data_IF_081757835488
#
_entry.id   IF_081757835488
#
_cell.length_a   1.000
_cell.length_b   1.000
_cell.length_c   1.000
_cell.angle_alpha   90.00
_cell.angle_beta   90.00
_cell.angle_gamma   90.00
#
_symmetry.space_group_name_H-M   'P 1'
#
loop_
_entity.id
_entity.type
_entity.pdbx_description
1 polymer ?
#
# COMPACT_ATOMS: atom_id res chain seq x y z
N UNK A 1 -7.09 -17.09 13.75
CA UNK A 1 -8.36 -15.92 13.41
C UNK A 1 -7.97 -14.88 13.90
N UNK A 2 -7.04 -15.00 15.37
CA UNK A 2 -6.65 -14.04 15.88
C UNK A 2 -5.82 -13.12 15.58
N UNK A 3 -4.89 -13.26 14.81
CA UNK A 3 -3.89 -11.78 13.59
C UNK A 3 -4.87 -11.16 13.18
N UNK A 4 -5.80 -11.77 12.31
CA UNK A 4 -6.65 -11.01 11.17
C UNK A 4 -7.61 -10.39 11.99
N UNK A 5 -8.28 -10.85 13.16
CA UNK A 5 -8.93 -9.85 13.93
C UNK A 5 -8.56 -8.71 14.32
N UNK A 6 -7.00 -8.84 14.94
CA UNK A 6 -6.22 -7.57 15.58
C UNK A 6 -5.78 -6.64 14.60
N UNK A 7 -5.44 -6.95 13.17
CA UNK A 7 -5.05 -6.68 12.28
C UNK A 7 -5.98 -5.41 11.69
N UNK A 8 -7.42 -5.86 11.19
CA UNK A 8 -8.85 -5.31 11.24
C UNK A 8 -8.85 -4.22 12.20
N UNK A 9 -9.99 -5.06 13.60
CA UNK A 9 -10.21 -4.59 14.44
C UNK A 9 -9.11 -2.87 15.31
N UNK A 10 -8.06 -3.51 15.33
CA UNK A 10 -6.70 -2.85 16.02
C UNK A 10 -6.68 -2.94 17.13
N UNK A 11 -5.54 -2.93 17.73
CA UNK A 11 -5.22 -3.63 19.05
C UNK A 11 -6.18 -3.11 20.17
N UNK A 12 -6.58 -1.72 20.51
CA UNK A 12 -7.44 -1.64 21.30
C UNK A 12 -8.83 -2.40 21.78
N UNK A 13 -8.95 -2.71 20.73
CA UNK A 13 -10.29 -4.15 20.61
C UNK A 13 -10.01 -5.07 20.31
N UNK A 14 -8.96 -5.59 20.21
CA UNK A 14 -8.54 -7.44 20.13
C UNK A 14 -7.57 -7.96 21.18
N UNK A 15 -7.46 -8.28 22.11
CA UNK A 15 -6.87 -8.88 22.59
C UNK A 15 -5.94 -9.97 22.58
N UNK A 16 -5.11 -10.01 21.14
CA UNK A 16 -4.51 -11.06 20.27
C UNK A 16 -3.07 -10.93 20.14
N UNK A 17 -1.97 -11.60 20.07
CA UNK A 17 -1.00 -11.95 19.49
C UNK A 17 -0.46 -10.70 18.91
N UNK A 18 -1.44 -10.34 18.09
CA UNK A 18 -0.47 -8.80 17.19
C UNK A 18 -0.50 -7.72 17.80
N UNK A 19 -0.50 -7.48 19.17
CA UNK A 19 -0.28 -6.42 19.97
C UNK A 19 1.36 -6.64 20.19
N UNK A 20 2.04 -7.83 20.52
CA UNK A 20 3.19 -8.61 20.97
C UNK A 20 4.08 -9.22 19.52
N UNK A 21 3.84 -8.69 18.60
CA UNK A 21 4.68 -9.10 17.83
C UNK A 21 5.03 -8.21 16.67
N UNK A 22 6.26 -8.13 15.96
CA UNK A 22 6.61 -7.05 15.09
C UNK A 22 6.17 -7.74 13.69
N UNK A 23 5.12 -7.54 12.93
CA UNK A 23 4.82 -8.10 12.17
C UNK A 23 5.06 -7.47 10.31
N UNK A 24 6.27 -7.09 10.25
CA UNK A 24 7.16 -6.15 9.26
C UNK A 24 6.98 -7.12 8.23
N UNK A 25 7.05 -8.03 7.71
CA UNK A 25 7.45 -9.23 7.00
C UNK A 25 5.24 -9.48 6.26
N UNK A 26 4.44 -9.30 6.81
CA UNK A 26 3.23 -9.24 6.15
C UNK A 26 2.58 -7.64 6.22
N UNK A 27 3.16 -6.91 6.39
CA UNK A 27 3.02 -5.45 5.79
C UNK A 27 3.68 -5.35 4.26
N UNK A 28 4.66 -6.08 4.40
CA UNK A 28 5.88 -5.81 3.36
C UNK A 28 5.29 -6.62 2.10
N UNK A 29 4.66 -7.65 2.53
CA UNK A 29 3.97 -9.04 1.39
C UNK A 29 2.14 -8.63 0.69
N UNK A 30 1.86 -7.28 1.86
CA UNK A 30 0.64 -7.32 1.72
C UNK A 30 0.71 -5.53 0.94
N UNK A 31 1.87 -4.92 0.88
CA UNK A 31 2.12 -3.80 0.26
C UNK A 31 2.74 -4.05 -1.42
N UNK A 32 3.49 -5.60 -1.19
CA UNK A 32 3.62 -5.84 -2.54
C UNK A 32 2.79 -6.31 -3.33
N UNK A 33 1.67 -7.34 -3.13
CA UNK A 33 0.32 -7.67 -3.27
C UNK A 33 -0.21 -6.47 -4.41
N UNK A 34 -0.40 -5.50 -3.11
CA UNK A 34 -1.33 -3.99 -3.59
C UNK A 34 -0.54 -3.30 -4.71
N UNK A 35 0.58 -3.34 -4.75
CA UNK A 35 1.94 -2.88 -5.52
C UNK A 35 1.49 -3.68 -6.91
N UNK A 36 1.56 -4.94 -6.90
CA UNK A 36 1.13 -5.57 -8.34
C UNK A 36 -0.22 -5.11 -8.62
N UNK A 37 -1.56 -5.38 -7.85
CA UNK A 37 -2.48 -4.92 -8.57
C UNK A 37 -2.60 -3.53 -9.53
N UNK A 38 -1.77 -2.84 -8.53
CA UNK A 38 -1.88 -1.66 -9.15
C UNK A 38 -1.28 -1.65 -10.92
N UNK A 39 -0.18 -2.40 -10.90
CA UNK A 39 0.81 -2.43 -11.93
C UNK A 39 -0.40 -3.33 -13.00
N UNK A 40 -0.84 -4.48 -12.58
CA UNK A 40 -1.89 -5.06 -13.27
C UNK A 40 -2.55 -4.30 -13.92
N UNK A 41 -3.33 -3.41 -12.91
CA UNK A 41 -4.40 -2.62 -13.59
C UNK A 41 -3.73 -1.40 -14.81
N UNK A 42 -2.64 -0.98 -14.45
CA UNK A 42 -2.45 0.11 -15.28
C UNK A 42 -1.67 -0.53 -16.78
N UNK A 43 -1.53 -1.87 -16.64
CA UNK A 43 -1.69 -2.60 -18.04
C UNK A 43 -3.03 -3.15 -18.20
N UNK A 44 -4.05 -3.32 -17.85
CA UNK A 44 -5.31 -4.06 -18.04
C UNK A 44 -6.60 -2.83 -17.47
N UNK A 45 -6.30 -1.19 -17.27
CA UNK A 45 -7.29 -0.86 -16.61
C UNK A 45 -8.94 -0.90 -16.80
N UNK A 46 -9.43 -1.89 -18.32
CA UNK A 46 -10.63 -1.60 -17.88
C UNK A 46 -11.44 -3.42 -17.35
N UNK A 47 -10.32 -3.61 -16.19
CA UNK A 47 -10.39 -5.17 -15.42
C UNK A 47 -11.31 -4.68 -13.85
N UNK A 48 -10.57 -3.83 -13.38
CA UNK A 48 -11.57 -3.12 -12.56
C UNK A 48 -12.32 -1.83 -12.77
N UNK A 49 -13.13 -1.88 -13.76
CA UNK A 49 -13.82 -0.52 -13.85
C UNK A 49 -15.19 -0.36 -13.74
N UNK A 50 -15.93 -1.46 -12.97
CA UNK A 50 -17.04 -1.50 -12.24
C UNK A 50 -16.70 -0.72 -10.76
N UNK A 51 -15.52 -0.74 -10.26
CA UNK A 51 -15.13 -0.08 -8.84
C UNK A 51 -14.29 0.61 -9.22
N UNK A 52 -13.57 1.23 -10.47
CA UNK A 52 -13.20 2.23 -10.29
C UNK A 52 -13.85 3.14 -11.02
N UNK A 53 -14.91 3.29 -11.56
CA UNK A 53 -15.75 4.09 -12.34
C UNK A 53 -16.75 4.82 -11.46
N UNK A 54 -17.28 3.71 -10.08
CA UNK A 54 -17.25 4.80 -9.23
C UNK A 54 -17.24 5.91 -8.83
N UNK A 55 -17.98 6.76 -8.15
CA UNK A 55 -17.23 8.30 -7.86
C UNK A 55 -16.97 8.35 -6.57
N UNK A 56 -15.32 8.53 -6.58
CA UNK A 56 -14.42 8.68 -5.34
C UNK A 56 -15.21 9.23 -4.28
N UNK A 57 -16.41 10.01 -4.21
CA UNK A 57 -17.08 10.39 -2.92
C UNK A 57 -17.83 9.15 -2.30
N UNK A 58 -18.28 8.77 -3.00
CA UNK A 58 -18.64 7.56 -2.69
C UNK A 58 -17.85 6.60 -1.45
N UNK A 59 -17.05 6.11 -2.08
CA UNK A 59 -15.93 5.46 -1.44
C UNK A 59 -15.26 6.33 -0.02
N UNK A 60 -15.01 7.24 -0.17
CA UNK A 60 -14.86 8.44 1.05
C UNK A 60 -15.88 8.15 1.95
N UNK A 61 -17.18 8.27 1.55
CA UNK A 61 -18.47 8.43 2.20
C UNK A 61 -18.53 6.96 3.16
N UNK A 62 -18.12 5.84 2.51
CA UNK A 62 -18.07 4.46 2.59
C UNK A 62 -17.29 4.33 3.78
N UNK A 63 -15.94 4.87 3.51
CA UNK A 63 -14.52 5.00 4.23
C UNK A 63 -15.16 5.45 6.07
N UNK A 64 -15.72 6.63 5.41
CA UNK A 64 -16.24 7.44 6.85
C UNK A 64 -17.19 7.03 7.51
N UNK A 65 -18.30 6.72 7.40
CA UNK A 65 -19.39 5.47 7.50
C UNK A 65 -18.43 3.92 8.20
N UNK A 66 -18.34 3.61 7.79
CA UNK A 66 -17.38 2.16 8.31
C UNK A 66 -16.39 2.88 9.48
N UNK A 67 -15.60 3.77 9.45
CA UNK A 67 -14.86 4.38 10.47
C UNK A 67 -15.30 4.60 11.99
N UNK A 68 -16.75 5.57 11.90
CA UNK A 68 -17.75 6.14 12.59
C UNK A 68 -18.11 4.63 13.23
N UNK A 69 -18.68 3.81 12.97
CA UNK A 69 -19.47 2.34 12.96
C UNK A 69 -18.24 1.10 13.32
N UNK A 70 -17.22 1.83 13.31
CA UNK A 70 -15.93 0.66 14.00
C UNK A 70 -15.90 0.57 15.53
N UNK A 71 -15.89 1.74 16.71
CA UNK A 71 -15.60 1.09 17.96
C UNK A 71 -17.27 0.42 18.03
N UNK A 72 -18.24 0.96 17.90
CA UNK A 72 -19.81 0.09 18.44
C UNK A 72 -19.79 -1.26 18.15
N UNK A 73 -19.24 -1.67 16.31
CA UNK A 73 -18.93 -2.78 16.59
C UNK A 73 -18.47 -3.49 16.92
N UNK A 74 -17.03 -3.22 17.18
CA UNK A 74 -16.24 -3.61 17.47
C UNK A 74 -16.07 -4.05 19.58
N UNK A 75 -17.22 -3.46 20.12
CA UNK A 75 -17.54 -3.64 21.54
C UNK A 75 -18.35 -4.89 21.32
N UNK A 76 -19.33 -4.90 20.31
CA UNK A 76 -20.01 -6.22 20.75
C UNK A 76 -19.67 -7.36 20.13
N UNK A 77 -18.74 -7.09 19.27
CA UNK A 77 -17.98 -8.15 17.96
C UNK A 77 -17.56 -9.56 19.26
N UNK A 78 -17.37 -9.41 20.50
CA UNK A 78 -16.86 -10.84 21.43
C UNK A 78 -18.20 -11.31 21.45
N UNK A 79 -19.46 -10.98 22.10
CA UNK A 79 -20.76 -11.62 21.69
C UNK A 79 -21.15 -12.29 20.82
N UNK A 80 -21.08 -11.78 19.76
CA UNK A 80 -21.70 -12.62 18.51
C UNK A 80 -21.04 -13.74 18.14
N UNK A 81 -22.00 -14.42 17.42
CA UNK A 81 -21.67 -15.75 17.16
C UNK A 81 -20.88 -15.68 15.83
N UNK A 82 -20.36 -16.41 15.43
CA UNK A 82 -19.39 -16.94 14.26
C UNK A 82 -19.18 -16.19 13.32
N UNK A 83 -20.49 -16.15 12.34
CA UNK A 83 -21.14 -15.70 10.91
C UNK A 83 -21.22 -14.23 11.30
N UNK A 84 -21.28 -13.92 12.53
CA UNK A 84 -22.19 -12.34 12.72
C UNK A 84 -20.68 -11.56 12.98
N UNK A 85 -19.49 -12.09 13.86
CA UNK A 85 -18.38 -12.00 13.72
C UNK A 85 -17.62 -11.62 12.29
N UNK A 86 -17.65 -12.68 11.41
CA UNK A 86 -17.21 -12.73 9.98
C UNK A 86 -17.78 -11.63 9.22
N UNK A 87 -19.25 -11.17 9.28
CA UNK A 87 -19.32 -9.83 9.05
C UNK A 87 -19.38 -8.67 9.30
N UNK A 88 -18.60 -8.55 10.42
CA UNK A 88 -17.63 -7.04 10.69
C UNK A 88 -16.45 -7.12 10.32
N UNK A 89 -15.76 -8.42 10.00
CA UNK A 89 -14.44 -8.67 10.08
C UNK A 89 -14.30 -8.40 8.51
N UNK A 90 -15.54 -8.78 7.55
CA UNK A 90 -15.65 -8.10 6.17
C UNK A 90 -16.19 -7.06 5.74
N UNK A 91 -16.77 -6.20 6.63
CA UNK A 91 -17.26 -4.86 6.58
C UNK A 91 -15.32 -3.93 7.02
N UNK A 92 -14.83 -4.35 7.87
CA UNK A 92 -13.70 -3.55 8.12
C UNK A 92 -12.56 -3.92 6.60
N UNK A 93 -12.20 -5.63 6.15
CA UNK A 93 -11.79 -5.92 5.12
C UNK A 93 -11.90 -4.67 4.07
N UNK A 94 -13.38 -4.24 3.95
CA UNK A 94 -14.18 -3.39 2.68
C UNK A 94 -13.80 -2.27 2.84
N UNK A 95 -13.70 -1.80 4.11
CA UNK A 95 -13.00 -0.05 4.53
C UNK A 95 -11.69 -0.05 3.94
N UNK A 96 -10.88 -0.97 4.32
CA UNK A 96 -9.79 -0.82 3.70
C UNK A 96 -9.57 -1.10 2.44
N UNK A 97 -10.27 -1.99 1.78
CA UNK A 97 -10.50 -1.87 0.35
C UNK A 97 -10.71 -0.55 -0.26
N UNK A 98 -11.90 -0.33 0.35
CA UNK A 98 -12.49 1.10 -0.73
C UNK A 98 -11.22 2.14 -0.27
N UNK A 99 -10.33 2.28 0.46
CA UNK A 99 -8.99 3.41 0.77
C UNK A 99 -8.20 3.02 -0.35
N UNK A 100 -7.85 1.67 -0.75
CA UNK A 100 -7.44 1.44 -2.02
C UNK A 100 -7.38 2.01 -3.05
N UNK A 101 -8.76 1.23 -3.15
CA UNK A 101 -9.51 1.77 -4.66
C UNK A 101 -9.41 3.55 -4.43
N UNK A 102 -9.93 4.10 -3.73
CA UNK A 102 -9.20 5.52 -3.53
C UNK A 102 -8.13 6.05 -3.98
N UNK A 103 -7.29 5.29 -3.72
CA UNK A 103 -5.50 5.68 -3.75
C UNK A 103 -5.81 5.35 -5.03
N UNK A 104 -6.11 3.98 -5.91
CA UNK A 104 -6.05 4.02 -7.50
C UNK A 104 -6.77 5.06 -8.20
N UNK A 105 -7.58 5.65 -7.77
CA UNK A 105 -8.43 6.29 -8.14
C UNK A 105 -7.84 8.01 -8.68
N UNK A 106 -7.12 7.94 -8.07
CA UNK A 106 -6.55 8.94 -7.26
C UNK A 106 -4.85 9.32 -8.22
N UNK A 107 -4.31 7.77 -8.25
CA UNK A 107 -3.01 7.58 -8.73
C UNK A 107 -2.66 7.28 -10.40
N UNK A 108 -3.85 6.36 -10.65
CA UNK A 108 -4.13 5.64 -12.12
C UNK A 108 -4.11 7.23 -12.57
N UNK A 109 -4.70 8.24 -13.42
CA UNK A 109 -4.89 8.89 -14.19
C UNK A 109 -3.25 9.61 -14.45
N UNK A 110 -2.60 9.68 -13.15
CA UNK A 110 -1.42 10.59 -13.30
C UNK A 110 0.31 9.51 -14.12
N UNK A 111 -0.08 8.03 -14.25
CA UNK A 111 0.38 7.38 -15.28
C UNK A 111 -0.54 6.64 -16.06
N UNK A 112 0.53 7.06 -17.15
CA UNK A 112 0.01 6.43 -18.68
C UNK A 112 1.98 5.81 -19.35
N UNK A 113 1.42 4.43 -19.29
CA UNK A 113 2.28 3.91 -19.69
C UNK A 113 1.94 3.35 -20.89
N UNK A 114 2.58 3.52 -22.48
CA UNK A 114 2.73 3.12 -23.26
C UNK A 114 3.71 2.06 -23.87
N UNK A 115 2.74 0.65 -23.91
CA UNK A 115 3.67 -0.56 -23.94
C UNK A 115 4.36 -0.30 -25.24
N UNK A 116 4.37 0.26 -26.30
CA UNK A 116 4.87 0.08 -27.58
C UNK A 116 6.34 0.29 -27.45
N UNK A 117 6.45 2.04 -26.82
CA UNK A 117 7.38 2.88 -26.82
C UNK A 117 8.28 1.96 -25.51
N UNK A 118 8.04 1.02 -24.77
CA UNK A 118 8.35 0.78 -23.63
C UNK A 118 10.10 0.25 -23.64
N UNK A 119 10.27 -1.17 -24.49
CA UNK A 119 11.54 -1.22 -24.70
C UNK A 119 12.38 0.18 -25.54
N UNK A 120 12.07 0.57 -26.12
CA UNK A 120 12.87 1.88 -26.48
C UNK A 120 13.28 2.73 -25.28
N UNK A 121 12.47 3.19 -24.88
CA UNK A 121 12.34 4.16 -23.85
C UNK A 121 13.94 3.30 -22.85
N UNK A 122 13.41 1.92 -22.56
CA UNK A 122 14.71 1.14 -21.44
C UNK A 122 15.93 1.14 -22.32
N UNK A 123 16.33 0.93 -23.78
CA UNK A 123 17.36 1.09 -24.23
C UNK A 123 18.32 2.55 -23.88
N UNK A 124 17.31 3.26 -24.65
CA UNK A 124 18.16 5.00 -24.35
C UNK A 124 18.20 5.37 -23.08
N UNK A 125 17.28 5.06 -21.81
CA UNK A 125 18.13 4.99 -20.51
C UNK A 125 19.25 4.18 -20.61
N UNK A 126 19.25 3.17 -20.32
CA UNK A 126 20.26 2.32 -20.49
C UNK A 126 21.69 2.84 -21.31
N UNK A 127 21.61 3.19 -22.65
CA UNK A 127 22.48 3.76 -23.24
C UNK A 127 23.22 5.08 -22.36
N UNK A 128 22.05 6.05 -21.99
CA UNK A 128 22.38 7.46 -21.48
C UNK A 128 23.22 7.02 -20.04
N UNK A 129 22.82 6.21 -19.14
CA UNK A 129 23.42 5.96 -18.04
C UNK A 129 24.91 5.18 -18.02
N UNK A 130 24.74 4.29 -19.17
CA UNK A 130 26.58 4.23 -19.58
C UNK A 130 27.27 5.21 -20.31
N UNK A 131 26.30 5.98 -20.47
CA UNK A 131 27.36 7.46 -21.75
C UNK A 131 28.09 8.19 -20.45
N UNK A 132 26.89 8.88 -19.67
CA UNK A 132 27.18 9.28 -18.18
C UNK A 132 27.89 8.76 -17.27
N UNK A 133 27.77 7.18 -17.37
CA UNK A 133 28.97 6.97 -16.41
C UNK A 133 30.46 6.64 -17.07
N UNK A 134 30.55 6.22 -18.39
CA UNK A 134 31.78 6.55 -18.88
C UNK A 134 32.45 7.68 -19.19
N UNK A 135 31.68 8.78 -19.11
CA UNK A 135 31.96 10.00 -18.96
C UNK A 135 32.95 10.50 -17.61
N UNK A 136 32.11 10.09 -16.43
CA UNK A 136 32.84 9.92 -15.20
C UNK A 136 34.43 9.31 -14.95
N UNK A 137 34.49 8.20 -15.41
CA UNK A 137 35.51 7.60 -15.37
C UNK A 137 36.56 7.70 -16.86
N UNK A 138 36.50 9.04 -17.39
CA UNK A 138 37.17 9.14 -18.51
C UNK A 138 38.52 9.24 -17.96
N UNK A 139 38.92 9.57 -16.51
CA UNK A 139 39.94 9.96 -16.22
C UNK A 139 40.73 8.54 -15.68
N UNK A 140 40.57 7.52 -16.05
CA UNK A 140 41.46 6.37 -15.69
C UNK A 140 42.18 5.78 -17.54
N UNK A 141 42.05 6.22 -18.13
CA UNK A 141 42.45 6.02 -19.74
C UNK A 141 41.38 5.30 -20.45
N UNK A 142 41.20 5.32 -21.57
CA UNK A 142 40.21 5.02 -22.41
C UNK A 142 39.64 3.77 -22.50
N UNK A 143 40.49 2.44 -22.22
CA UNK A 143 39.98 1.45 -21.69
C UNK A 143 39.59 0.57 -21.13
N UNK A 144 40.20 1.25 -19.66
CA UNK A 144 39.72 1.12 -18.06
C UNK A 144 38.50 2.37 -18.12
N UNK A 145 38.75 3.43 -18.31
CA UNK A 145 37.32 3.86 -18.40
C UNK A 145 35.91 3.40 -18.94
N UNK A 146 36.30 2.97 -20.25
CA UNK A 146 35.24 1.86 -21.05
C UNK A 146 34.75 0.98 -20.25
N UNK A 147 35.32 0.16 -19.72
CA UNK A 147 34.95 -0.81 -19.18
C UNK A 147 34.57 -0.54 -17.48
N UNK A 148 34.83 0.40 -16.56
CA UNK A 148 34.31 0.86 -15.87
C UNK A 148 32.83 1.59 -16.17
N UNK A 149 32.76 2.35 -16.85
CA UNK A 149 31.86 2.87 -17.48
C UNK A 149 30.30 2.01 -17.56
N UNK A 150 30.75 1.17 -18.63
CA UNK A 150 29.54 -0.24 -18.73
C UNK A 150 29.53 -0.82 -17.29
N UNK A 151 30.08 -1.08 -16.25
CA UNK A 151 29.89 -1.82 -15.17
C UNK A 151 29.34 -1.23 -14.76
N UNK A 152 29.33 0.63 -14.36
CA UNK A 152 28.57 1.64 -13.35
C UNK A 152 27.42 1.91 -13.82
N UNK A 153 27.22 1.65 -14.99
CA UNK A 153 26.12 2.46 -15.58
C UNK A 153 25.16 0.83 -15.64
N UNK A 154 25.36 -0.01 -15.77
CA UNK A 154 24.95 -1.24 -15.61
C UNK A 154 24.27 -1.29 -13.86
N UNK A 155 25.15 -1.01 -13.27
CA UNK A 155 25.05 -1.41 -11.65
C UNK A 155 23.91 -0.14 -11.50
N UNK A 156 23.99 1.26 -11.89
CA UNK A 156 23.46 2.08 -11.73
C UNK A 156 21.74 2.14 -11.90
N UNK A 157 21.35 1.39 -13.46
CA UNK A 157 20.28 1.17 -13.20
C UNK A 157 19.72 0.41 -12.81
N UNK A 158 20.12 -0.77 -12.35
CA UNK A 158 19.62 -1.97 -11.55
C UNK A 158 19.33 -1.54 -9.86
N UNK A 159 19.89 0.02 -9.60
CA UNK A 159 19.95 0.53 -8.32
C UNK A 159 18.54 1.26 -8.36
N UNK A 160 18.45 2.44 -9.34
CA UNK A 160 17.35 3.02 -9.70
C UNK A 160 16.09 2.18 -9.81
N UNK A 161 15.98 0.95 -10.36
CA UNK A 161 15.17 -0.17 -10.39
C UNK A 161 14.56 -0.22 -9.04
N UNK A 162 15.77 -1.24 -8.26
CA UNK A 162 15.22 -1.32 -7.33
C UNK A 162 15.00 -0.02 -6.02
N UNK A 163 15.07 1.33 -6.31
CA UNK A 163 15.17 2.29 -5.50
C UNK A 163 12.81 2.34 -5.78
N UNK A 164 12.64 2.41 -6.98
CA UNK A 164 11.37 2.51 -7.75
C UNK A 164 10.27 1.13 -7.45
N UNK A 165 11.19 0.19 -7.25
CA UNK A 165 10.40 -0.76 -6.61
C UNK A 165 10.13 -0.71 -4.95
N UNK A 166 11.48 -0.41 -4.50
CA UNK A 166 11.18 -0.18 -2.53
C UNK A 166 10.23 1.03 -2.66
N UNK A 167 10.29 1.85 -3.41
CA UNK A 167 9.06 3.54 -3.38
C UNK A 167 8.03 2.89 -3.56
N UNK A 168 7.27 1.97 -4.86
CA UNK A 168 6.09 1.57 -4.78
C UNK A 168 5.51 0.32 -4.19
N UNK A 169 6.30 -0.30 -2.76
CA UNK A 169 6.07 -1.31 -2.04
C UNK A 169 5.49 -0.46 -0.81
N UNK A 170 6.50 0.61 -0.25
CA UNK A 170 6.41 1.77 0.72
C UNK A 170 5.12 2.16 1.31
N UNK A 171 4.70 3.03 -0.30
CA UNK A 171 3.82 4.09 -1.04
C UNK A 171 2.34 3.10 -0.04
N UNK A 172 1.97 1.96 -0.26
CA UNK A 172 0.57 1.10 0.17
C UNK A 172 1.05 1.08 1.27
N UNK A 173 2.39 0.34 1.96
CA UNK A 173 2.36 0.54 3.31
C UNK A 173 1.84 2.03 4.08
N UNK A 174 2.58 3.00 3.63
CA UNK A 174 2.34 4.47 4.44
C UNK A 174 0.66 4.29 4.50
N UNK A 175 -0.14 3.97 3.05
CA UNK A 175 -1.76 4.33 3.04
C UNK A 175 -2.54 3.80 4.37
N UNK A 176 -1.75 2.38 4.47
CA UNK A 176 -2.35 1.58 5.68
C UNK A 176 -2.20 1.87 6.78
N UNK A 177 -1.03 2.53 7.42
CA UNK A 177 -0.15 2.72 8.70
C UNK A 177 -1.34 4.14 8.41
N UNK A 178 -1.16 4.93 8.03
CA UNK A 178 -1.75 6.41 8.07
C UNK A 178 -3.60 6.44 8.34
N UNK A 179 -4.40 5.13 7.47
CA UNK A 179 -5.53 5.12 8.04
C UNK A 179 -5.63 4.37 8.83
N UNK A 180 -4.76 3.77 10.03
CA UNK A 180 -5.03 2.68 11.00
C UNK A 180 -4.64 3.70 12.28
N UNK A 181 -4.01 4.40 11.93
CA UNK A 181 -3.89 5.76 13.23
C UNK A 181 -4.70 7.11 13.03
N UNK A 182 -5.35 6.91 11.82
CA UNK A 182 -6.80 7.41 11.99
C UNK A 182 -8.20 7.07 12.81
N UNK A 183 -7.36 5.63 12.42
CA UNK A 183 -8.79 4.83 12.95
C UNK A 183 -8.96 4.57 14.76
N UNK A 184 -7.69 4.49 15.09
CA UNK A 184 -6.79 4.05 16.18
C UNK A 184 -7.45 5.60 17.03
N UNK A 185 -6.89 6.75 16.73
CA UNK A 185 -7.12 7.93 17.17
C UNK A 185 -8.71 8.25 17.38
N UNK A 186 -9.63 7.52 16.55
CA UNK A 186 -11.07 7.97 16.57
C UNK A 186 -11.58 6.98 18.07
N UNK A 187 -10.99 5.19 17.85
CA UNK A 187 -11.56 4.47 19.12
C UNK A 187 -11.23 4.67 19.99
N UNK A 188 -9.70 5.31 20.12
CA UNK A 188 -9.25 5.96 21.78
C UNK A 188 -10.74 6.86 22.15
N UNK A 189 -10.52 7.91 20.98
CA UNK A 189 -11.72 8.88 22.17
C UNK A 189 -12.93 8.47 22.03
N UNK A 190 -13.49 7.58 21.17
CA UNK A 190 -14.88 6.88 21.74
C UNK A 190 -15.09 6.17 22.51
N UNK A 191 -13.71 5.27 22.83
CA UNK A 191 -13.97 4.86 23.75
C UNK A 191 -13.40 5.27 25.36
N UNK A 192 -13.13 6.55 25.15
CA UNK A 192 -12.52 7.14 26.56
C UNK A 192 -13.85 8.13 26.89
N UNK A 193 -14.67 9.10 25.92
CA UNK A 193 -15.59 9.65 25.76
C UNK A 193 -17.15 10.03 25.75
N UNK A 194 -17.28 8.70 24.54
CA UNK A 194 -18.59 8.26 24.23
C UNK A 194 -19.29 6.93 24.91
N UNK A 195 -18.27 6.03 24.90
CA UNK A 195 -18.35 4.41 25.45
C UNK A 195 -18.21 4.40 26.86
N UNK A 196 -17.77 5.42 27.66
CA UNK A 196 -17.72 5.26 29.26
C UNK A 196 -17.61 4.07 29.73
N UNK A 197 -16.01 3.20 29.38
CA UNK A 197 -16.28 2.23 30.20
C UNK A 197 -16.44 2.91 31.86
N UNK A 198 -17.51 2.31 32.57
CA UNK A 198 -17.55 2.34 33.74
C UNK A 198 -16.82 0.94 34.10
N UNK A 199 -15.23 1.60 35.02
CA UNK A 199 -14.55 0.42 35.79
C UNK A 199 -15.64 -0.32 36.20
N UNK A 200 -15.66 -1.40 36.03
CA UNK A 200 -15.25 -2.76 37.19
C UNK A 200 -14.54 -3.84 37.42
#
# INVERSE_FOLDING_TARGET
MDFLEGFLLGPLWSDTEYETQRHVGFHIFLGTIISGIFLWLLIFPDKLKFWLDLPTAMYVIFIILFLLATPFAARIYYQLNLPLKLLILLVQFFKFAAVYVVSYQVMLPKYTLDLTDLPQTLIEEINLSISNATEFFEGFGRATGMLLGIIGGGLMIVLRLLIIIGVAIIVPILILIAVKLVQWSWDYVTQRYILRETHK
#
